data_IF_354821465024
#
_entry.id   IF_354821465024
#
_cell.length_a   1.000
_cell.length_b   1.000
_cell.length_c   1.000
_cell.angle_alpha   90.00
_cell.angle_beta   90.00
_cell.angle_gamma   90.00
#
_symmetry.space_group_name_H-M   'P 1'
#
loop_
_entity.id
_entity.type
_entity.pdbx_description
1 polymer ?
#
# COMPACT_ATOMS: atom_id res chain seq x y z
N UNK A 1 -16.35 -9.05 7.51
CA UNK A 1 -15.12 -9.17 7.29
C UNK A 1 -14.05 -8.50 5.96
N UNK A 2 -13.24 -7.68 6.30
CA UNK A 2 -12.73 -7.16 5.79
C UNK A 2 -11.78 -8.13 4.81
N UNK A 3 -12.01 -7.79 3.21
CA UNK A 3 -10.63 -7.90 2.26
C UNK A 3 -10.34 -7.16 1.94
N UNK A 4 -8.85 -7.73 1.88
CA UNK A 4 -7.62 -6.44 0.88
C UNK A 4 -6.81 -7.05 -0.17
N UNK A 5 -6.70 -6.57 -1.24
CA UNK A 5 -5.60 -7.80 -1.22
C UNK A 5 -4.19 -7.53 -0.89
N UNK A 6 -3.76 -6.50 -0.10
CA UNK A 6 -2.95 -5.86 0.75
C UNK A 6 -2.50 -6.46 2.04
N UNK A 7 -1.13 -6.61 2.00
CA UNK A 7 -0.67 -7.57 3.78
C UNK A 7 0.51 -6.77 3.96
N UNK A 8 0.60 -6.37 4.97
CA UNK A 8 2.00 -6.33 5.98
C UNK A 8 3.14 -7.39 5.36
N UNK A 9 4.03 -6.49 4.75
CA UNK A 9 5.24 -7.12 4.05
C UNK A 9 5.13 -7.20 2.62
N UNK A 10 4.00 -7.02 1.91
CA UNK A 10 4.00 -7.41 0.43
C UNK A 10 4.52 -5.72 -0.27
N UNK A 11 4.82 -5.91 -1.22
CA UNK A 11 6.06 -5.15 -2.60
C UNK A 11 4.71 -4.45 -3.03
N UNK A 12 4.86 -3.00 -3.36
CA UNK A 12 3.83 -2.54 -4.09
C UNK A 12 4.33 -1.69 -4.46
N UNK A 13 3.41 -0.80 -5.31
CA UNK A 13 4.00 0.18 -6.52
C UNK A 13 2.85 1.01 -6.85
N UNK A 14 2.12 2.44 -7.25
CA UNK A 14 1.89 3.15 -7.93
C UNK A 14 1.68 3.11 -9.37
N UNK A 15 0.30 2.77 -9.68
CA UNK A 15 0.43 2.28 -11.08
C UNK A 15 0.65 3.62 -12.62
N UNK A 16 0.15 4.78 -11.41
CA UNK A 16 0.70 5.63 -12.83
C UNK A 16 1.15 6.92 -11.96
N UNK A 17 2.08 7.90 -12.90
CA UNK A 17 3.09 8.80 -12.53
C UNK A 17 4.23 8.09 -11.77
N UNK A 18 4.64 8.60 -10.71
CA UNK A 18 6.03 8.03 -10.23
C UNK A 18 5.53 6.81 -9.42
N UNK A 19 6.60 5.71 -9.83
CA UNK A 19 5.57 4.49 -8.93
C UNK A 19 5.95 3.96 -7.72
N UNK A 20 6.38 5.00 -7.08
CA UNK A 20 6.26 4.61 -5.39
C UNK A 20 6.87 2.87 -5.27
N UNK A 21 8.38 3.03 -5.41
CA UNK A 21 8.02 1.75 -4.88
C UNK A 21 8.15 1.36 -3.37
N UNK A 22 7.63 0.76 -2.74
CA UNK A 22 7.49 0.60 -1.42
C UNK A 22 6.69 -0.75 -0.69
N UNK A 23 6.54 -0.78 0.72
CA UNK A 23 6.45 -1.73 1.21
C UNK A 23 5.63 -1.75 2.32
N UNK A 24 4.71 -2.55 2.10
CA UNK A 24 3.38 -2.31 2.90
C UNK A 24 3.66 -2.72 4.51
N UNK A 25 3.56 -1.49 5.56
CA UNK A 25 3.73 -2.08 6.50
C UNK A 25 2.43 -1.56 7.79
N UNK A 26 1.54 -1.15 7.36
CA UNK A 26 -0.16 -1.37 7.71
C UNK A 26 -1.30 -1.32 6.99
N UNK A 27 -1.85 -2.20 7.34
CA UNK A 27 -3.34 -1.82 6.51
C UNK A 27 -4.66 -1.70 7.47
N UNK A 28 -4.91 -0.66 7.69
CA UNK A 28 -6.46 -0.19 8.45
C UNK A 28 -7.40 0.44 8.02
N UNK A 29 -8.66 0.61 8.79
CA UNK A 29 -9.87 0.90 7.82
C UNK A 29 -10.21 2.25 8.88
N UNK A 30 -10.92 2.93 7.70
CA UNK A 30 -11.52 4.55 8.90
C UNK A 30 -12.30 4.21 9.80
N UNK A 31 -12.74 5.43 10.31
CA UNK A 31 -14.11 5.13 10.75
C UNK A 31 -15.29 5.09 10.16
N UNK A 32 -15.21 5.76 8.88
CA UNK A 32 -16.16 5.43 7.45
C UNK A 32 -16.17 3.95 7.31
N UNK A 33 -15.15 3.14 7.18
CA UNK A 33 -15.04 1.67 6.64
C UNK A 33 -14.36 1.71 5.68
N UNK A 34 -13.59 2.46 5.11
CA UNK A 34 -12.67 2.59 4.41
C UNK A 34 -11.33 2.19 4.55
N UNK A 35 -10.71 0.88 3.78
CA UNK A 35 -9.27 1.10 3.96
C UNK A 35 -8.17 1.57 3.60
N UNK A 36 -7.62 1.58 4.52
CA UNK A 36 -5.97 2.21 4.08
C UNK A 36 -4.84 1.40 4.26
N UNK A 37 -4.07 1.95 3.51
CA UNK A 37 -2.76 1.29 3.38
C UNK A 37 -1.53 1.97 3.99
N UNK A 38 -0.65 1.64 4.60
CA UNK A 38 0.47 2.22 5.11
C UNK A 38 1.66 1.76 4.59
N UNK A 39 1.99 3.10 3.39
CA UNK A 39 3.84 1.91 2.80
C UNK A 39 4.59 2.66 2.93
N UNK A 40 5.53 2.04 3.25
CA UNK A 40 7.38 2.66 3.60
C UNK A 40 7.78 2.78 2.01
N UNK A 41 8.58 4.12 1.75
CA UNK A 41 9.00 4.06 0.59
C UNK A 41 10.18 3.34 0.92
N UNK A 42 10.46 2.16 -0.08
CA UNK A 42 11.85 1.60 -0.22
C UNK A 42 13.21 2.45 -0.01
N UNK A 43 13.00 3.68 -1.29
CA UNK A 43 14.31 4.46 -1.08
C UNK A 43 14.49 5.51 0.20
N UNK A 44 13.73 5.78 0.62
CA UNK A 44 13.82 6.56 1.93
C UNK A 44 13.46 6.38 2.72
N UNK A 45 12.69 5.36 2.88
CA UNK A 45 11.99 5.07 4.22
C UNK A 45 10.53 5.81 4.42
N UNK A 46 10.54 7.28 3.78
CA UNK A 46 9.14 7.49 4.16
C UNK A 46 8.11 6.75 4.12
N UNK A 47 7.14 7.21 5.08
CA UNK A 47 5.75 6.56 4.87
C UNK A 47 4.43 7.87 4.67
N UNK A 48 3.68 6.65 3.79
CA UNK A 48 2.64 7.46 3.28
C UNK A 48 1.70 6.98 3.02
N UNK A 49 0.27 7.14 3.26
CA UNK A 49 -0.98 6.46 3.73
C UNK A 49 -1.59 6.43 2.68
N UNK A 50 -2.02 5.62 1.80
CA UNK A 50 -2.52 4.92 0.21
C UNK A 50 -4.46 4.71 0.53
N UNK A 51 -4.86 5.12 -0.64
CA UNK A 51 -6.26 3.98 -0.90
C UNK A 51 -6.16 2.58 -1.45
N UNK A 52 -6.43 1.78 -0.96
CA UNK A 52 -6.34 1.24 -1.74
C UNK A 52 -6.53 0.56 -3.06
N UNK A 53 -7.10 1.43 -3.53
CA UNK A 53 -6.56 1.56 -5.35
C UNK A 53 -5.98 2.32 -5.52
N UNK A 54 -5.15 3.12 -5.06
CA UNK A 54 -3.59 3.56 -5.52
C UNK A 54 -2.82 2.88 -5.70
N UNK A 55 -2.68 1.96 -5.56
CA UNK A 55 -1.58 1.01 -5.07
C UNK A 55 -1.90 -0.40 -6.24
N UNK A 56 -1.01 -0.85 -6.61
CA UNK A 56 -0.89 -2.66 -7.07
C UNK A 56 0.05 -3.30 -6.39
N UNK A 57 0.06 -4.42 -6.17
CA UNK A 57 1.15 -5.15 -5.65
C UNK A 57 2.09 -5.64 -6.58
N UNK A 58 3.39 -5.74 -6.28
CA UNK A 58 4.57 -6.28 -7.25
C UNK A 58 3.98 -7.62 -7.15
N UNK A 59 4.05 -8.02 -8.47
CA UNK A 59 4.48 -9.37 -8.92
C UNK A 59 5.61 -10.17 -8.91
N UNK A 60 5.82 -11.01 -7.96
CA UNK A 60 7.46 -11.35 -8.09
C UNK A 60 7.43 -12.96 -8.76
N UNK A 61 8.24 -13.12 -9.68
CA UNK A 61 8.02 -14.03 -10.26
C UNK A 61 9.09 -15.17 -10.48
#
# INVERSE_FOLDING_TARGET
MEQTKFKVGNKAYKPKGYRFPCTIVSVFKTVEGKIRVVAEMDEYGLLHIFNEDQLELCQEL
#
